data_IF_770695738144
#
_entry.id   IF_770695738144
#
_cell.length_a   1.000
_cell.length_b   1.000
_cell.length_c   1.000
_cell.angle_alpha   90.00
_cell.angle_beta   90.00
_cell.angle_gamma   90.00
#
_symmetry.space_group_name_H-M   'P 1'
#
loop_
_entity.id
_entity.type
_entity.pdbx_description
1 polymer ?
#
# COMPACT_ATOMS: atom_id res chain seq x y z
N UNK A 1 -15.46 6.37 -2.40
CA UNK A 1 -14.21 5.26 -1.79
C UNK A 1 -14.90 5.07 -0.40
N UNK A 2 -15.05 3.92 0.02
CA UNK A 2 -15.48 3.32 1.10
C UNK A 2 -14.54 3.08 2.42
N UNK A 3 -13.62 2.03 1.42
CA UNK A 3 -12.74 1.24 3.16
C UNK A 3 -11.50 1.07 1.70
N UNK A 4 -10.53 1.63 2.82
CA UNK A 4 -8.94 2.04 3.00
C UNK A 4 -7.69 1.11 3.30
N UNK A 5 -7.11 0.14 2.43
CA UNK A 5 -5.90 -0.18 2.75
C UNK A 5 -4.49 0.88 3.14
N UNK A 6 -4.01 0.62 4.10
CA UNK A 6 -3.18 1.75 4.41
C UNK A 6 -1.39 0.32 4.47
N UNK A 7 -0.67 0.49 4.10
CA UNK A 7 0.41 -0.44 3.53
C UNK A 7 1.77 0.75 3.80
N UNK A 8 2.19 0.38 4.75
CA UNK A 8 3.74 1.24 5.27
C UNK A 8 4.54 0.30 5.42
N UNK A 9 6.06 0.28 5.49
CA UNK A 9 6.78 -0.84 5.96
C UNK A 9 8.39 0.30 6.86
N UNK A 10 8.62 1.19 6.54
CA UNK A 10 9.68 2.05 7.31
C UNK A 10 9.34 3.29 8.21
N UNK A 11 9.91 3.51 8.89
CA UNK A 11 9.24 4.57 9.75
C UNK A 11 10.53 5.84 9.48
N UNK A 12 10.07 6.71 9.13
CA UNK A 12 10.37 8.27 8.64
C UNK A 12 9.90 9.11 9.38
N UNK A 13 10.55 10.18 9.63
CA UNK A 13 9.45 10.92 10.29
C UNK A 13 8.71 11.56 8.81
N UNK A 14 8.76 11.95 7.90
CA UNK A 14 7.79 12.07 6.68
C UNK A 14 6.72 10.80 6.67
N UNK A 15 7.01 9.39 6.66
CA UNK A 15 6.46 8.63 6.53
C UNK A 15 5.38 8.45 7.61
N UNK A 16 5.64 8.97 8.72
CA UNK A 16 4.74 9.35 9.72
C UNK A 16 3.93 10.07 9.89
N UNK A 17 4.28 11.43 9.59
CA UNK A 17 3.38 12.49 9.01
C UNK A 17 2.42 12.38 7.64
N UNK A 18 2.85 11.63 6.64
CA UNK A 18 2.37 11.43 5.42
C UNK A 18 0.73 10.45 5.90
N UNK A 19 1.17 9.31 6.97
CA UNK A 19 0.49 8.28 7.44
C UNK A 19 -0.89 9.07 8.27
N UNK A 20 -0.58 9.95 8.87
CA UNK A 20 -0.98 11.10 9.99
C UNK A 20 -2.25 11.83 8.90
N UNK A 21 -1.53 12.47 8.30
CA UNK A 21 -2.22 13.40 7.39
C UNK A 21 -3.28 12.84 6.49
N UNK A 22 -2.74 11.49 5.81
CA UNK A 22 -3.49 10.94 4.73
C UNK A 22 -4.82 10.10 5.79
N UNK A 23 -4.72 9.85 6.69
CA UNK A 23 -5.51 9.22 7.79
C UNK A 23 -6.66 10.11 7.95
N UNK A 24 -6.44 11.38 8.30
CA UNK A 24 -7.13 12.51 8.86
C UNK A 24 -8.17 13.03 7.44
N UNK A 25 -7.43 12.97 5.97
CA UNK A 25 -7.85 13.76 5.50
C UNK A 25 -8.75 12.24 4.30
N UNK A 26 -8.75 11.07 4.55
CA UNK A 26 -9.60 9.76 4.81
C UNK A 26 -10.99 10.10 5.47
N UNK A 27 -10.47 10.46 6.75
CA UNK A 27 -11.96 10.02 7.49
C UNK A 27 -12.81 11.44 7.25
N UNK A 28 -12.22 13.02 7.08
CA UNK A 28 -12.89 13.83 6.18
C UNK A 28 -13.36 13.37 5.28
N UNK A 29 -13.47 12.65 4.19
CA UNK A 29 -14.48 11.86 3.16
C UNK A 29 -15.03 10.71 3.48
N UNK A 30 -15.51 10.35 5.08
CA UNK A 30 -16.14 9.36 5.65
C UNK A 30 -15.33 7.69 5.23
N UNK A 31 -14.26 8.03 4.79
CA UNK A 31 -13.86 6.53 4.64
C UNK A 31 -13.48 5.50 5.76
N UNK A 32 -13.50 4.45 5.69
CA UNK A 32 -13.39 3.35 6.77
C UNK A 32 -11.73 3.23 6.25
N UNK A 33 -10.81 3.26 6.95
CA UNK A 33 -9.27 3.29 7.39
C UNK A 33 -8.91 2.14 8.14
N UNK A 34 -7.99 1.20 7.52
CA UNK A 34 -7.46 0.04 8.01
C UNK A 34 -5.67 0.10 7.73
N UNK A 35 -5.16 -0.51 8.87
CA UNK A 35 -3.51 -0.45 8.47
C UNK A 35 -3.24 -1.44 8.69
N UNK A 36 -2.59 -1.95 7.88
CA UNK A 36 -1.59 -3.59 7.34
C UNK A 36 -0.77 -3.58 8.94
N UNK A 37 -0.96 -4.74 9.52
CA UNK A 37 -0.95 -5.27 10.79
C UNK A 37 0.69 -4.93 11.94
N UNK A 38 1.52 -5.13 10.70
CA UNK A 38 3.13 -5.31 10.75
C UNK A 38 3.22 -3.45 10.91
N UNK A 39 2.69 -2.86 9.71
CA UNK A 39 3.10 -1.39 9.99
C UNK A 39 2.64 -0.93 10.95
N UNK A 40 0.84 -1.32 11.40
CA UNK A 40 0.18 -0.81 12.91
C UNK A 40 1.18 -0.96 14.01
N UNK A 41 1.93 -2.37 13.78
CA UNK A 41 2.20 -2.60 15.06
C UNK A 41 4.14 -1.79 15.47
N UNK A 42 4.45 -1.96 13.90
CA UNK A 42 5.68 -1.25 13.86
C UNK A 42 5.89 0.63 14.44
N UNK A 43 4.35 1.44 14.02
CA UNK A 43 4.01 2.45 14.55
C UNK A 43 3.89 2.66 16.29
N UNK A 44 2.85 1.53 16.41
CA UNK A 44 2.76 1.48 18.40
C UNK A 44 3.83 1.21 19.10
N UNK A 45 4.90 0.35 18.35
CA UNK A 45 6.43 0.57 19.04
C UNK A 45 7.14 1.49 18.96
N UNK A 46 6.71 2.43 18.16
CA UNK A 46 7.24 4.02 18.07
C UNK A 46 6.21 5.08 18.75
N UNK A 47 5.37 4.81 19.65
CA UNK A 47 4.48 5.18 20.19
C UNK A 47 3.93 6.32 19.36
N UNK A 48 3.38 6.13 18.62
CA UNK A 48 2.44 6.59 17.61
C UNK A 48 1.20 5.36 17.68
N UNK A 49 0.32 6.27 18.26
CA UNK A 49 -1.02 5.54 18.70
C UNK A 49 -1.93 5.93 17.50
N UNK A 50 -2.73 5.37 16.57
CA UNK A 50 -3.67 5.21 15.84
C UNK A 50 -5.01 4.88 16.43
N UNK A 51 -6.21 5.34 15.88
CA UNK A 51 -7.70 4.52 16.37
C UNK A 51 -8.09 3.67 15.17
N UNK A 52 -7.37 3.33 14.25
CA UNK A 52 -7.91 2.66 12.77
C UNK A 52 -7.74 1.70 13.96
N UNK A 53 -8.26 0.26 13.14
CA UNK A 53 -7.93 -1.03 13.16
C UNK A 53 -6.76 -1.36 12.04
N UNK A 54 -6.19 -2.67 12.44
CA UNK A 54 -5.53 -3.32 11.46
C UNK A 54 -5.92 -4.58 11.13
N UNK A 55 -5.20 -4.99 9.98
CA UNK A 55 -5.60 -6.14 9.42
C UNK A 55 -4.54 -6.87 8.47
N UNK A 56 -4.45 -8.29 8.58
CA UNK A 56 -3.54 -9.06 8.23
C UNK A 56 -3.79 -9.33 6.59
N UNK A 57 -4.59 -9.46 6.20
CA UNK A 57 -5.40 -9.94 4.35
C UNK A 57 -6.35 -8.82 4.41
N UNK A 58 -6.02 -8.97 2.62
CA UNK A 58 -6.92 -8.54 1.70
C UNK A 58 -8.14 -9.19 1.55
N UNK A 59 -8.63 -8.32 1.07
CA UNK A 59 -10.52 -9.28 0.41
C UNK A 59 -10.72 -8.16 -0.67
N UNK A 60 -12.07 -8.16 -1.36
CA UNK A 60 -12.49 -7.58 -2.54
C UNK A 60 -13.41 -6.67 -1.84
N UNK A 61 -13.33 -6.37 -0.42
CA UNK A 61 -14.14 -5.32 0.26
C UNK A 61 -13.26 -3.89 0.46
N UNK A 62 -11.54 -3.89 0.17
CA UNK A 62 -11.48 -3.36 -0.26
C UNK A 62 -11.44 -2.00 -1.45
N UNK A 63 -11.61 -0.91 -1.48
CA UNK A 63 -11.73 -0.09 -2.63
C UNK A 63 -10.17 0.35 -3.26
N UNK A 64 -9.35 0.35 -2.62
CA UNK A 64 -8.03 0.58 -2.50
C UNK A 64 -7.16 0.49 -1.85
N UNK A 65 -5.90 -0.31 -1.94
CA UNK A 65 -4.76 -0.09 -1.31
C UNK A 65 -3.76 1.17 -1.12
N UNK A 66 -3.18 1.87 -0.37
CA UNK A 66 -2.49 2.88 -0.48
C UNK A 66 -1.47 3.00 -0.09
N UNK A 67 0.07 2.81 -0.44
CA UNK A 67 1.47 2.12 -0.22
C UNK A 67 2.31 3.83 0.44
N UNK A 68 2.58 3.87 1.32
CA UNK A 68 3.49 4.96 1.72
C UNK A 68 4.95 4.76 1.73
N UNK A 69 5.19 5.41 1.06
CA UNK A 69 6.79 4.91 0.99
C UNK A 69 7.47 4.90 0.05
N UNK A 70 8.21 4.83 -0.67
CA UNK A 70 9.54 4.56 -2.54
C UNK A 70 8.90 3.42 -3.07
N UNK A 71 9.64 3.06 -4.01
CA UNK A 71 9.12 2.21 -5.26
C UNK A 71 9.36 0.72 -4.62
N UNK A 72 10.39 0.25 -3.59
CA UNK A 72 10.14 -0.98 -3.07
C UNK A 72 9.04 -1.05 -1.95
N UNK A 73 8.36 -0.19 -1.27
CA UNK A 73 7.33 -0.49 -0.67
C UNK A 73 6.13 -0.80 -1.71
N UNK A 74 6.21 0.13 -2.56
CA UNK A 74 4.74 -0.26 -3.44
C UNK A 74 5.04 -1.87 -4.03
N UNK A 75 5.89 -1.67 -4.46
CA UNK A 75 6.60 -3.57 -5.08
C UNK A 75 5.65 -4.53 -4.27
N UNK A 76 6.49 -4.37 -2.53
CA UNK A 76 5.91 -5.66 -1.65
C UNK A 76 4.11 -5.44 -1.43
N UNK A 77 3.59 -3.91 -1.43
CA UNK A 77 2.51 -3.78 -1.64
C UNK A 77 1.35 -5.08 -2.73
N UNK A 78 1.80 -4.68 -3.72
CA UNK A 78 1.67 -5.53 -4.88
C UNK A 78 1.91 -6.92 -4.70
N UNK A 79 2.42 -7.45 -4.36
CA UNK A 79 2.79 -8.53 -4.11
C UNK A 79 1.98 -9.08 -2.70
N UNK A 80 1.84 -8.16 -1.98
CA UNK A 80 0.49 -8.67 -0.70
C UNK A 80 -0.60 -8.68 -0.97
N UNK A 81 -1.07 -7.81 -2.15
CA UNK A 81 -2.27 -7.85 -2.69
C UNK A 81 -2.80 -8.75 -3.51
N UNK A 82 -1.37 -9.52 -4.47
CA UNK A 82 -1.56 -10.80 -4.90
C UNK A 82 -2.77 -10.91 -6.10
N UNK A 83 -3.68 -12.05 -5.74
CA UNK A 83 -4.68 -11.86 -6.81
C UNK A 83 -6.03 -11.41 -6.64
N UNK A 84 -5.91 -10.65 -5.67
CA UNK A 84 -7.17 -10.04 -4.93
C UNK A 84 -7.61 -9.09 -6.13
N UNK A 85 -6.82 -8.33 -6.96
CA UNK A 85 -6.69 -7.59 -7.90
C UNK A 85 -7.48 -5.82 -7.31
N UNK A 86 -7.43 -5.44 -6.32
CA UNK A 86 -7.77 -4.60 -5.68
C UNK A 86 -6.22 -2.99 -6.13
N UNK A 87 -7.14 -1.58 -6.65
CA UNK A 87 -6.01 -0.94 -6.65
C UNK A 87 -5.17 -0.61 -5.81
N UNK A 88 -3.73 -0.44 -6.29
CA UNK A 88 -2.56 0.52 -5.87
C UNK A 88 -2.17 1.75 -6.45
N UNK A 89 -2.12 2.52 -5.24
CA UNK A 89 -1.26 3.83 -5.61
C UNK A 89 -0.26 3.96 -4.15
N UNK A 90 0.58 4.55 -4.53
CA UNK A 90 2.15 4.66 -4.21
C UNK A 90 2.53 6.28 -4.08
N UNK A 91 2.40 6.83 -2.33
CA UNK A 91 2.27 7.77 -2.10
C UNK A 91 4.11 8.22 -1.85
N UNK A 92 4.96 8.41 -2.13
CA UNK A 92 6.13 8.75 -2.36
C UNK A 92 6.64 9.94 -0.82
N UNK A 93 7.70 9.24 0.24
CA UNK A 93 7.99 10.40 1.06
C UNK A 93 9.28 10.64 1.18
N UNK A 94 10.03 10.33 0.24
CA UNK A 94 11.45 10.54 -0.47
C UNK A 94 11.60 10.61 -1.80
N UNK A 95 12.69 10.16 -2.67
CA UNK A 95 13.35 10.95 -3.36
C UNK A 95 11.82 10.01 -4.42
N UNK A 96 11.51 10.41 -5.50
CA UNK A 96 10.64 10.16 -6.40
C UNK A 96 10.85 8.96 -7.44
N UNK A 97 10.05 7.91 -7.26
CA UNK A 97 10.56 6.91 -7.81
C UNK A 97 9.68 6.56 -9.19
N UNK A 98 10.13 5.53 -10.19
CA UNK A 98 9.18 5.26 -11.24
C UNK A 98 7.83 4.63 -10.73
N UNK A 99 7.32 3.85 -9.96
CA UNK A 99 6.19 3.20 -9.04
C UNK A 99 5.34 4.21 -8.55
N UNK A 100 6.06 4.69 -7.04
CA UNK A 100 5.66 5.82 -6.17
C UNK A 100 5.82 6.86 -6.42
N UNK A 101 5.00 7.78 -7.90
CA UNK A 101 4.59 8.72 -8.27
C UNK A 101 4.13 9.60 -7.91
N UNK A 102 3.51 9.61 -7.31
CA UNK A 102 2.60 10.39 -6.08
C UNK A 102 3.41 11.26 -4.90
N UNK A 103 3.81 12.37 -5.17
CA UNK A 103 4.58 12.96 -3.79
C UNK A 103 3.99 13.46 -2.58
N UNK A 104 3.81 13.41 -1.33
CA UNK A 104 3.59 13.45 0.01
C UNK A 104 2.96 15.34 -0.23
N UNK A 105 3.27 16.14 -0.80
CA UNK A 105 2.60 17.32 -1.33
C UNK A 105 2.06 17.46 -1.87
N UNK A 106 1.08 16.51 -2.89
CA UNK A 106 -0.08 15.91 -3.60
C UNK A 106 -1.00 15.57 -2.75
N UNK A 107 -0.85 15.40 -1.70
CA UNK A 107 -1.89 14.24 -0.83
C UNK A 107 -3.15 14.61 -0.89
N UNK A 108 -3.57 15.80 -0.92
CA UNK A 108 -4.74 16.44 -0.58
C UNK A 108 -5.62 16.12 -1.80
N UNK A 109 -5.00 16.71 -3.17
CA UNK A 109 -5.74 16.16 -4.39
C UNK A 109 -5.86 15.27 -4.59
N UNK A 110 -4.84 14.05 -4.20
CA UNK A 110 -5.28 12.97 -4.52
C UNK A 110 -6.22 12.10 -3.50
N UNK A 111 -6.47 11.99 -2.41
CA UNK A 111 -7.66 12.10 -1.42
C UNK A 111 -8.79 12.53 -2.41
N UNK A 112 -8.75 13.52 -2.90
CA UNK A 112 -10.03 14.46 -3.51
C UNK A 112 -10.52 13.37 -4.82
N UNK A 113 -9.12 13.46 -5.67
CA UNK A 113 -9.52 12.70 -6.74
C UNK A 113 -9.87 11.49 -6.80
N UNK A 114 -9.50 10.57 -5.73
CA UNK A 114 -9.90 9.33 -5.40
C UNK A 114 -11.29 9.16 -4.69
N UNK A 115 -11.77 10.28 -3.73
CA UNK A 115 -13.09 10.21 -3.45
C UNK A 115 -13.71 10.38 -4.45
N UNK A 116 -13.91 11.57 -5.29
CA UNK A 116 -14.15 11.78 -6.50
C UNK A 116 -14.72 10.64 -7.85
N UNK A 117 -13.83 10.01 -7.85
CA UNK A 117 -13.56 8.98 -9.11
C UNK A 117 -13.02 9.71 -9.79
N UNK A 118 -11.99 10.54 -9.43
CA UNK A 118 -11.70 11.56 -10.77
C UNK A 118 -10.13 11.09 -11.22
N UNK A 119 -10.08 9.56 -11.87
CA UNK A 119 -8.70 8.71 -12.02
C UNK A 119 -8.78 7.92 -12.64
N UNK A 120 -7.56 7.32 -13.19
CA UNK A 120 -7.60 6.32 -14.12
C UNK A 120 -6.95 5.01 -14.13
N UNK A 121 -7.21 4.02 -14.04
CA UNK A 121 -6.45 2.56 -13.56
C UNK A 121 -5.35 2.46 -15.06
N UNK A 122 -4.63 2.38 -14.46
CA UNK A 122 -3.17 1.62 -15.49
C UNK A 122 -3.24 -0.26 -14.92
N UNK A 123 -3.17 -0.83 -15.69
CA UNK A 123 -3.61 -2.42 -15.74
C UNK A 123 -2.05 -2.52 -15.97
N UNK A 124 -1.32 -3.34 -14.70
CA UNK A 124 0.12 -3.97 -14.89
C UNK A 124 -0.10 -5.53 -14.69
N UNK A 125 0.69 -6.23 -15.97
CA UNK A 125 0.93 -7.91 -15.07
C UNK A 125 1.61 -8.08 -14.66
N UNK A 126 1.37 -8.95 -13.55
CA UNK A 126 2.08 -9.49 -12.86
C UNK A 126 2.81 -10.77 -13.21
N UNK A 127 4.29 -11.43 -12.97
CA UNK A 127 4.66 -12.30 -12.91
C UNK A 127 5.13 -13.57 -11.73
N UNK A 128 4.63 -14.63 -11.94
CA UNK A 128 4.59 -15.77 -10.74
C UNK A 128 5.70 -16.49 -10.97
N UNK A 129 6.55 -17.00 -10.21
CA UNK A 129 7.14 -18.10 -10.82
C UNK A 129 5.97 -19.69 -9.76
N UNK A 130 6.24 -20.91 -10.68
CA UNK A 130 5.95 -21.57 -11.00
C UNK A 130 6.88 -22.28 -11.37
N UNK A 131 7.07 -23.61 -10.06
CA UNK A 131 8.04 -24.33 -9.76
C UNK A 131 7.41 -26.29 -9.60
N UNK A 132 7.86 -26.84 -10.79
CA UNK A 132 7.81 -28.24 -10.90
C UNK A 132 7.95 -29.16 -10.03
N UNK A 133 8.71 -28.75 -8.46
CA UNK A 133 9.29 -29.23 -8.13
C UNK A 133 8.34 -28.88 -6.45
N UNK A 134 7.68 -29.63 -5.79
CA UNK A 134 7.43 -29.59 -4.47
C UNK A 134 8.15 -29.47 -3.59
N UNK A 135 8.99 -28.47 -2.94
CA UNK A 135 9.86 -28.21 -2.02
C UNK A 135 9.43 -27.28 -1.83
N UNK A 136 8.68 -27.04 -0.44
CA UNK A 136 8.19 -25.92 0.51
C UNK A 136 8.87 -24.99 0.58
N UNK A 137 9.23 -24.64 -0.36
CA UNK A 137 10.08 -22.74 -0.25
C UNK A 137 9.16 -21.55 -0.93
N UNK A 138 8.01 -21.75 -0.79
CA UNK A 138 7.00 -20.35 -1.48
C UNK A 138 7.23 -19.33 -0.30
N UNK A 139 8.51 -18.53 -0.85
CA UNK A 139 7.56 -16.91 -0.47
C UNK A 139 6.57 -16.67 -0.39
N UNK A 140 6.00 -16.53 0.63
CA UNK A 140 4.69 -15.74 0.82
C UNK A 140 3.97 -15.21 -0.09
N UNK A 141 4.46 -14.79 -1.15
CA UNK A 141 4.30 -14.51 -2.36
C UNK A 141 5.26 -14.70 -3.62
N UNK A 142 4.46 -15.21 -4.34
CA UNK A 142 5.01 -15.79 -5.83
C UNK A 142 4.71 -15.33 -6.82
N UNK A 143 4.37 -13.49 -6.59
CA UNK A 143 4.08 -12.16 -7.50
C UNK A 143 5.37 -11.30 -7.75
N UNK A 144 5.72 -10.65 -8.92
CA UNK A 144 6.33 -10.01 -8.85
C UNK A 144 6.03 -9.14 -9.54
N UNK A 145 6.01 -7.82 -10.11
CA UNK A 145 5.63 -6.87 -10.97
C UNK A 145 6.39 -6.56 -11.76
N UNK A 146 8.18 -6.15 -11.39
CA UNK A 146 9.25 -5.90 -12.25
C UNK A 146 9.78 -6.95 -12.63
N UNK A 147 10.20 -7.43 -11.76
CA UNK A 147 11.51 -9.28 -11.86
C UNK A 147 11.44 -9.98 -10.83
N UNK A 148 11.72 -11.45 -11.62
CA UNK A 148 12.24 -12.53 -10.80
C UNK A 148 13.87 -12.78 -10.71
N UNK A 149 14.23 -13.29 -9.85
CA UNK A 149 16.21 -13.18 -9.81
C UNK A 149 15.86 -14.69 -9.64
N UNK A 150 16.51 -15.67 -9.96
CA UNK A 150 17.15 -16.48 -9.73
C UNK A 150 18.47 -16.92 -9.53
N UNK A 151 19.43 -17.38 -8.47
CA UNK A 151 20.42 -17.03 -8.06
C UNK A 151 21.19 -18.01 -7.18
#
# INVERSE_FOLDING_TARGET
MKKVAIYGRYLHDDTINTCKELITLLELKNSEVLVESNFHNLLKQNNIALKQESFDQLDNSYDILISIGGDGTILRAVAYIGNVGIPVIGINTGRLGFLATLHKDQLVEAVEALSNGSYTLSKRTLITLVSDHEENHAAPHNFALNEVTVS
#
